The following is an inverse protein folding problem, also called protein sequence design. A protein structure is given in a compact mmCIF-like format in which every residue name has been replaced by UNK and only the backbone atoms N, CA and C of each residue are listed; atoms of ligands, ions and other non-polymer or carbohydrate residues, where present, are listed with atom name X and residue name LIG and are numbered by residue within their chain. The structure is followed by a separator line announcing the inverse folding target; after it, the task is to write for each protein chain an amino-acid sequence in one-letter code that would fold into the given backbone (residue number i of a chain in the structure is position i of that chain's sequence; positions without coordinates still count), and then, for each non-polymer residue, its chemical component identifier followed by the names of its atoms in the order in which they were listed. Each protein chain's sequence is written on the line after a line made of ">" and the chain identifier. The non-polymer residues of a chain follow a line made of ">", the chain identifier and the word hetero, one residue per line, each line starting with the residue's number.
data_IF_480034936213
#
_entry.id   IF_480034936213
#
_cell.length_a   1.000
_cell.length_b   1.000
_cell.length_c   1.000
_cell.angle_alpha   90.00
_cell.angle_beta   90.00
_cell.angle_gamma   90.00
#
_symmetry.space_group_name_H-M   'P 1'
#
loop_
_entity.id
_entity.type
_entity.pdbx_description
1 polymer ?
#
# COMPACT_ATOMS: atom_id res chain seq x y z
N UNK A 1 -6.13 -24.38 -6.66
CA UNK A 1 -6.30 -22.68 -6.69
C UNK A 1 -7.99 -22.10 -6.91
N UNK A 2 -7.77 -21.54 -6.10
CA UNK A 2 -9.67 -20.51 -5.81
C UNK A 2 -9.29 -19.69 -6.87
N UNK A 3 -10.50 -19.48 -7.21
CA UNK A 3 -10.99 -18.57 -8.26
C UNK A 3 -10.49 -17.22 -7.82
N UNK A 4 -10.40 -16.89 -6.57
CA UNK A 4 -10.52 -15.83 -5.57
C UNK A 4 -9.35 -15.30 -6.10
N UNK A 5 -8.43 -16.07 -5.54
CA UNK A 5 -6.99 -15.85 -6.07
C UNK A 5 -6.17 -15.71 -7.31
N UNK A 6 -6.99 -16.14 -8.04
CA UNK A 6 -7.02 -15.63 -9.40
C UNK A 6 -7.49 -14.28 -9.76
N UNK A 7 -8.88 -14.06 -9.39
CA UNK A 7 -9.20 -12.19 -10.02
C UNK A 7 -8.85 -11.73 -9.67
N UNK A 8 -8.04 -11.55 -7.88
CA UNK A 8 -7.30 -9.97 -7.49
C UNK A 8 -5.65 -10.54 -8.01
N UNK A 9 -5.68 -11.52 -8.55
CA UNK A 9 -4.08 -11.71 -9.00
C UNK A 9 -3.90 -11.30 -10.17
N UNK A 10 -5.03 -10.98 -11.00
CA UNK A 10 -5.48 -10.49 -12.42
C UNK A 10 -5.48 -9.26 -11.63
N UNK A 11 -6.62 -8.19 -11.20
CA UNK A 11 -6.42 -7.25 -11.23
C UNK A 11 -5.47 -6.32 -10.42
N UNK A 12 -4.52 -6.54 -9.65
CA UNK A 12 -3.00 -6.25 -9.04
C UNK A 12 -1.81 -6.38 -10.66
N UNK A 13 -2.46 -7.39 -11.23
CA UNK A 13 -1.20 -8.15 -12.67
C UNK A 13 -1.75 -6.64 -13.73
N UNK A 14 -2.95 -6.50 -13.73
CA UNK A 14 -3.89 -5.71 -15.12
C UNK A 14 -3.81 -4.27 -14.36
N UNK A 15 -3.95 -4.24 -13.45
CA UNK A 15 -3.77 -2.53 -12.41
C UNK A 15 -3.03 -2.00 -11.77
N UNK A 16 -2.19 -2.99 -10.93
CA UNK A 16 -0.98 -2.56 -10.18
C UNK A 16 0.25 -1.84 -10.60
N UNK A 17 0.62 -1.05 -9.74
CA UNK A 17 1.95 -0.45 -10.48
C UNK A 17 3.06 -0.72 -9.32
N UNK A 18 4.12 -0.37 -10.04
CA UNK A 18 5.19 -0.90 -9.12
C UNK A 18 5.40 -0.01 -7.82
N UNK A 19 5.24 0.17 -6.36
CA UNK A 19 5.58 1.05 -5.17
C UNK A 19 6.69 0.12 -4.30
N UNK A 20 6.84 0.79 -3.66
CA UNK A 20 8.29 0.78 -2.65
C UNK A 20 7.57 0.22 -1.35
N UNK A 21 8.09 -0.72 -1.23
CA UNK A 21 7.58 -0.70 0.39
C UNK A 21 9.14 -0.74 1.26
N UNK A 22 8.82 -0.10 2.49
CA UNK A 22 10.62 0.04 2.93
C UNK A 22 10.14 0.16 4.37
N UNK A 23 10.93 -0.57 5.45
CA UNK A 23 11.10 -0.45 6.63
C UNK A 23 11.21 1.26 6.87
N UNK A 24 10.60 2.24 8.37
CA UNK A 24 11.61 3.87 8.54
C UNK A 24 12.59 3.60 8.93
N UNK A 25 13.79 2.46 9.52
CA UNK A 25 15.05 2.44 9.73
C UNK A 25 15.79 2.11 8.34
N UNK A 26 15.36 2.41 6.78
CA UNK A 26 15.78 1.28 5.69
C UNK A 26 16.65 0.41 6.14
N UNK A 27 16.30 -0.65 6.99
CA UNK A 27 16.96 -2.08 6.95
C UNK A 27 16.32 -2.77 5.91
N UNK A 28 15.07 -2.74 5.53
CA UNK A 28 14.98 -3.32 3.97
C UNK A 28 13.89 -2.34 3.40
N UNK A 29 13.98 -3.00 2.25
CA UNK A 29 12.84 -2.39 0.96
C UNK A 29 12.78 -3.53 0.16
N UNK A 30 11.31 -3.47 -0.59
CA UNK A 30 10.99 -4.42 -1.82
C UNK A 30 10.16 -3.57 -2.44
N UNK A 31 10.28 -3.96 -3.73
CA UNK A 31 9.67 -3.24 -4.81
C UNK A 31 8.43 -4.43 -5.02
N UNK A 32 7.30 -3.98 -4.71
CA UNK A 32 5.93 -5.03 -4.84
C UNK A 32 4.80 -3.88 -5.54
N UNK A 33 4.25 -5.06 -6.35
CA UNK A 33 3.12 -4.88 -7.53
C UNK A 33 2.09 -4.82 -7.18
N UNK A 34 1.92 -3.30 -6.41
CA UNK A 34 0.38 -2.75 -5.55
C UNK A 34 -0.38 -2.26 -5.99
N UNK A 35 -1.58 -2.57 -6.50
CA UNK A 35 -3.42 -1.80 -6.53
C UNK A 35 -3.51 -1.00 -5.51
N UNK A 36 -3.73 0.41 -6.04
CA UNK A 36 -4.42 1.39 -5.05
C UNK A 36 -5.22 1.63 -6.01
N UNK A 37 -6.84 1.77 -5.60
CA UNK A 37 -8.09 1.86 -5.88
C UNK A 37 -7.88 3.99 -5.71
N UNK A 38 -8.50 4.21 -7.25
CA UNK A 38 -8.65 5.79 -7.04
C UNK A 38 -9.18 6.65 -5.52
N UNK A 39 -8.80 7.55 -4.54
CA UNK A 39 -9.08 7.61 -3.44
C UNK A 39 -10.76 7.74 -3.92
N UNK A 40 -11.81 7.08 -3.05
CA UNK A 40 -12.97 7.72 -2.89
C UNK A 40 -12.91 8.71 -1.95
N UNK A 41 -13.76 10.14 -2.59
CA UNK A 41 -13.71 11.37 -1.72
C UNK A 41 -15.16 10.84 -0.65
N UNK A 42 -14.68 10.82 0.28
CA UNK A 42 -15.60 10.94 1.44
C UNK A 42 -15.83 11.93 1.62
N UNK A 43 -17.13 12.50 1.20
CA UNK A 43 -17.54 13.99 1.92
C UNK A 43 -17.80 13.94 3.07
N UNK A 44 -16.65 14.52 3.80
CA UNK A 44 -17.25 14.66 5.55
C UNK A 44 -17.84 16.48 5.59
N UNK A 45 -18.77 16.29 6.37
CA UNK A 45 -19.21 17.46 6.24
C UNK A 45 -18.34 18.73 7.04
N UNK A 46 -17.40 18.45 7.88
CA UNK A 46 -16.68 19.06 8.68
C UNK A 46 -15.17 19.75 7.79
N UNK A 47 -15.12 19.32 6.45
CA UNK A 47 -14.20 20.64 5.57
C UNK A 47 -12.46 19.51 5.58
N UNK A 48 -12.21 18.68 6.21
CA UNK A 48 -10.96 17.78 6.02
C UNK A 48 -11.24 16.69 5.84
N UNK A 49 -11.16 16.35 4.46
CA UNK A 49 -11.14 14.67 4.12
C UNK A 49 -9.84 14.21 3.45
N UNK A 50 -8.94 13.96 4.69
CA UNK A 50 -7.53 12.93 4.44
C UNK A 50 -8.44 11.43 3.82
N UNK A 51 -8.32 11.16 3.17
CA UNK A 51 -8.93 9.87 2.07
C UNK A 51 -8.11 9.02 2.52
N UNK A 52 -8.05 8.10 3.05
CA UNK A 52 -6.95 6.91 3.59
C UNK A 52 -6.35 6.61 2.28
N UNK A 53 -5.08 6.12 1.63
CA UNK A 53 -4.29 5.55 1.10
C UNK A 53 -4.50 3.93 1.17
N UNK A 54 -5.48 3.32 0.64
CA UNK A 54 -5.51 1.92 0.28
C UNK A 54 -5.09 1.03 -0.94
N UNK A 55 -4.02 0.17 -0.63
CA UNK A 55 -2.74 -0.37 -1.36
C UNK A 55 -3.67 -2.00 -1.38
N UNK A 56 -3.20 -2.77 -2.12
CA UNK A 56 -3.25 -3.75 -2.50
C UNK A 56 -2.13 -4.59 -2.63
N UNK A 57 -1.23 -5.45 -2.13
CA UNK A 57 -0.29 -6.29 -2.59
C UNK A 57 -0.15 -7.20 -2.56
N UNK A 58 0.74 -8.16 -3.61
CA UNK A 58 0.56 -9.49 -3.53
C UNK A 58 1.91 -10.08 -2.63
N UNK A 59 1.14 -11.42 -2.24
CA UNK A 59 2.17 -12.41 -1.49
C UNK A 59 3.20 -12.63 -1.92
N UNK A 60 3.69 -12.82 -3.15
CA UNK A 60 4.73 -13.20 -4.00
C UNK A 60 6.28 -12.57 -3.80
N UNK A 61 5.61 -11.12 -3.92
CA UNK A 61 6.66 -10.12 -4.00
C UNK A 61 7.29 -9.76 -2.36
N UNK A 62 5.92 -10.01 -1.67
CA UNK A 62 6.65 -9.76 0.18
C UNK A 62 7.16 -11.16 0.26
N UNK A 63 6.91 -12.46 0.06
CA UNK A 63 7.50 -13.96 0.39
C UNK A 63 8.81 -13.72 -0.27
N UNK A 64 8.91 -13.49 -1.60
CA UNK A 64 10.14 -13.33 -2.41
C UNK A 64 11.32 -12.90 -1.61
N UNK A 65 11.36 -11.61 -1.20
CA UNK A 65 12.42 -10.87 0.14
C UNK A 65 12.17 -11.21 1.26
N UNK A 66 11.42 -12.30 1.85
CA UNK A 66 11.26 -12.34 2.92
C UNK A 66 10.77 -11.41 3.70
N UNK A 67 9.93 -10.22 3.26
CA UNK A 67 9.34 -9.09 4.11
C UNK A 67 7.93 -9.11 4.23
N UNK A 68 7.83 -8.77 5.96
CA UNK A 68 6.43 -8.98 6.31
C UNK A 68 5.85 -7.27 6.51
N UNK A 69 4.74 -6.95 5.64
CA UNK A 69 4.14 -5.58 6.32
C UNK A 69 3.72 -5.06 7.15
N UNK A 70 4.18 -4.29 8.12
CA UNK A 70 3.58 -3.94 9.39
C UNK A 70 3.47 -2.34 8.88
N UNK A 71 2.53 -2.27 10.48
CA UNK A 71 2.73 -0.67 10.50
C UNK A 71 3.79 0.12 11.11
N UNK A 72 3.69 0.96 10.47
CA UNK A 72 5.12 2.12 10.65
C UNK A 72 5.95 1.78 9.63
N UNK A 73 6.05 0.99 8.59
CA UNK A 73 6.63 1.01 7.35
C UNK A 73 5.81 2.20 6.48
N UNK A 74 7.06 2.38 5.54
CA UNK A 74 6.99 3.67 4.42
C UNK A 74 6.52 3.01 3.39
N UNK A 75 5.64 3.50 2.69
CA UNK A 75 5.19 2.95 1.18
C UNK A 75 5.04 3.74 0.34
N UNK A 76 6.29 4.09 -0.91
CA UNK A 76 6.18 5.20 -1.48
C UNK A 76 6.04 4.84 -3.20
N UNK A 77 4.72 5.76 -3.58
CA UNK A 77 4.59 5.60 -5.25
C UNK A 77 4.53 7.43 -6.04
N UNK A 78 5.53 6.86 -6.60
CA UNK A 78 5.46 7.95 -7.46
C UNK A 78 6.18 9.08 -7.20
N UNK A 79 6.70 8.63 -6.25
CA UNK A 79 7.83 9.96 -5.54
C UNK A 79 7.22 10.73 -4.16
N UNK A 80 5.98 9.85 -4.20
CA UNK A 80 5.09 10.56 -2.73
C UNK A 80 4.86 9.43 -1.75
N UNK A 81 5.42 9.61 -0.37
CA UNK A 81 5.80 8.69 0.67
C UNK A 81 4.11 8.63 1.37
N UNK A 82 4.09 7.46 1.78
CA UNK A 82 2.67 6.71 2.76
C UNK A 82 3.30 6.19 3.95
N UNK A 83 2.79 7.11 5.13
CA UNK A 83 3.23 5.78 6.23
C UNK A 83 1.98 4.95 6.40
N UNK A 84 2.19 3.48 6.48
CA UNK A 84 1.37 2.25 6.64
C UNK A 84 1.13 2.90 8.67
N UNK A 85 -0.24 2.59 8.16
CA UNK A 85 -1.33 2.72 9.41
C UNK A 85 -1.49 1.58 9.96
N UNK A 86 -2.12 0.76 8.92
CA UNK A 86 -2.40 -0.99 9.28
C UNK A 86 -2.07 -1.49 8.11
N UNK A 87 -1.95 -3.08 8.42
CA UNK A 87 -1.35 -4.31 6.97
C UNK A 87 -2.04 -5.06 7.74
N UNK A 88 -3.18 -6.21 6.78
CA UNK A 88 -3.58 -7.00 6.73
C UNK A 88 -3.71 -8.05 6.15
N UNK A 89 -3.08 -9.33 6.99
CA UNK A 89 -3.24 -10.03 5.93
C UNK A 89 -4.35 -10.46 5.16
N UNK A 90 -4.02 -10.94 3.85
CA UNK A 90 -5.09 -11.38 2.87
C UNK A 90 -5.29 -12.88 2.58
N UNK A 91 -5.92 -13.80 3.33
CA UNK A 91 -5.95 -14.81 3.66
C UNK A 91 -6.69 -15.43 2.01
N UNK A 92 -6.37 -16.54 0.97
CA UNK A 92 -7.97 -17.44 0.25
C UNK A 92 -7.65 -19.30 0.81
N UNK A 93 -8.57 -19.23 1.54
CA UNK A 93 -8.65 -21.04 2.22
C UNK A 93 -7.36 -20.67 3.24
N UNK A 94 -6.29 -21.54 3.26
CA UNK A 94 -5.35 -21.55 4.16
C UNK A 94 -4.00 -20.66 3.74
N UNK A 95 -3.96 -20.59 2.58
CA UNK A 95 -2.81 -19.92 2.22
C UNK A 95 -2.85 -18.13 1.72
N UNK A 96 -1.88 -17.29 2.20
CA UNK A 96 -1.62 -16.19 2.26
C UNK A 96 -1.56 -15.81 0.75
N UNK A 97 -2.61 -14.46 0.50
CA UNK A 97 -2.62 -14.45 -0.93
C UNK A 97 -1.98 -12.85 -1.39
N UNK A 98 -2.34 -12.18 -0.09
CA UNK A 98 -1.22 -10.43 -0.35
C UNK A 98 -1.66 -10.03 1.09
N UNK A 99 -1.89 -8.46 1.04
CA UNK A 99 -1.91 -7.68 1.78
C UNK A 99 -2.84 -6.52 1.67
N UNK A 100 -3.53 -6.14 2.66
CA UNK A 100 -4.56 -5.12 2.58
C UNK A 100 -3.53 -4.22 3.18
N UNK A 101 -3.44 -2.78 3.07
CA UNK A 101 -2.00 -1.43 3.42
C UNK A 101 -3.08 -0.36 3.77
N UNK A 102 -3.50 0.25 4.69
CA UNK A 102 -3.70 1.33 5.11
C UNK A 102 -2.81 2.28 5.37
N UNK A 103 -2.22 3.59 4.32
CA UNK A 103 -1.79 4.34 4.45
C UNK A 103 -1.86 5.65 4.36
N UNK A 104 -1.52 6.59 5.39
CA UNK A 104 -1.48 7.65 5.45
C UNK A 104 -0.59 8.55 4.86
N UNK A 105 -0.76 9.52 3.93
CA UNK A 105 0.18 10.61 2.96
C UNK A 105 0.68 11.28 4.17
N UNK A 106 2.24 11.40 4.25
CA UNK A 106 2.73 12.77 4.32
C UNK A 106 2.52 13.69 3.20
N UNK A 107 1.61 14.86 3.43
CA UNK A 107 1.69 16.04 2.84
C UNK A 107 3.06 16.42 2.78
N UNK A 108 3.45 16.57 1.80
CA UNK A 108 4.90 16.95 1.49
C UNK A 108 4.16 18.79 1.27
N UNK A 109 3.39 19.53 2.20
CA UNK A 109 3.11 21.02 1.92
C UNK A 109 5.02 20.93 1.55
N UNK A 110 5.57 21.33 0.81
CA UNK A 110 6.41 22.01 0.56
C UNK A 110 5.95 23.64 0.12
N UNK A 111 6.33 23.57 1.71
CA UNK A 111 6.66 25.03 1.52
C UNK A 111 7.18 25.55 1.53
N UNK A 112 8.29 25.48 0.31
CA UNK A 112 9.16 26.14 -0.19
C UNK A 112 8.64 27.82 -0.32
N UNK A 113 8.27 28.53 0.97
CA UNK A 113 7.96 29.87 1.32
C UNK A 113 8.95 30.27 2.06
N UNK A 114 9.96 31.47 1.65
CA UNK A 114 10.46 32.17 2.66
C UNK A 114 11.62 31.45 3.58
N UNK A 115 13.16 32.05 2.61
CA UNK A 115 14.16 31.99 4.26
C UNK A 115 15.56 31.97 2.79
#
# INVERSE_FOLDING_TARGET
>A
MSYRTDRRRRQINAKGRPMQLMRPDKSASVTVTAYAPPPQAITLEDGVSVAPFAAQIAATDTAAASYTPARGDWLMDNGRRYTVTDAVPVYDGPALSGWSLIAKGVNNDVTSGLG
#
